data_IF_675906886446
#
_entry.id   IF_675906886446
#
_cell.length_a   1.000
_cell.length_b   1.000
_cell.length_c   1.000
_cell.angle_alpha   90.00
_cell.angle_beta   90.00
_cell.angle_gamma   90.00
#
_symmetry.space_group_name_H-M   'P 1'
#
loop_
_entity.id
_entity.type
_entity.pdbx_description
1 polymer ?
#
# COMPACT_ATOMS: atom_id res chain seq x y z
N UNK A 1 -12.88 21.58 -16.25
CA UNK A 1 -12.41 20.01 -15.86
C UNK A 1 -11.69 20.31 -14.63
N UNK A 2 -12.74 21.11 -13.16
CA UNK A 2 -12.42 20.97 -11.81
C UNK A 2 -13.05 19.88 -11.13
N UNK A 3 -14.09 18.52 -11.77
CA UNK A 3 -14.31 17.59 -10.65
C UNK A 3 -12.80 16.54 -10.33
N UNK A 4 -12.02 16.65 -11.89
CA UNK A 4 -11.08 15.64 -11.55
C UNK A 4 -10.27 16.56 -10.60
N UNK A 5 -9.73 17.19 -10.64
CA UNK A 5 -9.18 18.39 -9.40
C UNK A 5 -9.22 18.02 -8.48
N UNK A 6 -10.38 17.98 -8.16
CA UNK A 6 -11.59 17.68 -6.34
C UNK A 6 -10.55 16.28 -5.96
N UNK A 7 -11.11 15.28 -7.19
CA UNK A 7 -10.78 13.99 -6.88
C UNK A 7 -9.27 14.31 -6.45
N UNK A 8 -8.24 14.48 -7.25
CA UNK A 8 -6.90 14.30 -7.33
C UNK A 8 -6.60 14.93 -5.18
N UNK A 9 -7.08 16.19 -5.29
CA UNK A 9 -6.82 16.68 -3.87
C UNK A 9 -7.34 16.33 -2.47
N UNK A 10 -8.44 15.41 -2.98
CA UNK A 10 -9.35 14.35 -2.07
C UNK A 10 -8.24 13.06 -1.36
N UNK A 11 -7.67 12.72 -2.68
CA UNK A 11 -7.14 11.56 -2.03
C UNK A 11 -5.43 11.65 -1.72
N UNK A 12 -5.34 13.11 -2.33
CA UNK A 12 -3.86 13.44 -1.82
C UNK A 12 -4.14 13.99 -0.13
N UNK A 13 -5.11 14.47 0.34
CA UNK A 13 -5.53 14.79 1.48
C UNK A 13 -5.54 13.57 2.53
N UNK A 14 -6.29 12.12 1.83
CA UNK A 14 -6.35 10.57 2.66
C UNK A 14 -4.71 10.32 2.54
N UNK A 15 -3.98 10.79 1.85
CA UNK A 15 -2.56 10.01 1.78
C UNK A 15 -1.48 10.90 2.76
N UNK A 16 -2.32 12.39 2.93
CA UNK A 16 -1.59 13.19 4.00
C UNK A 16 -2.04 12.49 5.43
N UNK A 17 -3.23 12.22 5.50
CA UNK A 17 -4.02 11.22 6.65
C UNK A 17 -3.14 10.01 7.04
N UNK A 18 -3.13 9.48 6.23
CA UNK A 18 -2.63 7.82 6.08
C UNK A 18 -1.19 8.21 6.92
N UNK A 19 -0.46 8.97 6.29
CA UNK A 19 0.97 9.63 6.90
C UNK A 19 1.38 9.96 8.22
N UNK A 20 -0.18 10.32 8.18
CA UNK A 20 0.18 11.22 10.11
C UNK A 20 -0.05 9.74 10.70
N UNK A 21 -0.99 9.17 10.14
CA UNK A 21 -1.63 7.54 10.80
C UNK A 21 0.24 6.48 11.06
N UNK A 22 0.51 6.78 9.88
CA UNK A 22 2.51 6.06 10.01
C UNK A 22 3.12 6.55 11.16
N UNK A 23 2.85 7.54 11.15
CA UNK A 23 3.99 8.60 12.45
C UNK A 23 3.25 8.13 13.50
N UNK A 24 1.95 8.21 13.61
CA UNK A 24 1.42 8.27 14.81
C UNK A 24 1.38 6.26 15.38
N UNK A 25 1.35 5.24 14.67
CA UNK A 25 1.76 4.25 14.42
C UNK A 25 3.12 3.69 15.14
N UNK A 26 3.86 4.43 14.92
CA UNK A 26 5.31 4.65 15.01
C UNK A 26 5.94 4.63 16.68
N UNK A 27 5.33 5.53 16.88
CA UNK A 27 5.01 5.67 18.64
C UNK A 27 3.71 4.81 19.72
N UNK A 28 2.47 4.22 18.96
CA UNK A 28 1.94 3.99 19.86
C UNK A 28 2.01 2.31 19.62
N UNK A 29 2.29 1.62 18.51
CA UNK A 29 2.56 0.43 18.45
C UNK A 29 4.37 -0.12 18.14
N UNK A 30 4.36 -1.06 18.81
CA UNK A 30 6.11 -1.51 19.14
C UNK A 30 6.06 -3.15 18.88
N UNK A 31 7.29 -3.57 18.13
CA UNK A 31 7.37 -4.91 17.23
C UNK A 31 6.38 -5.21 16.69
N UNK A 32 5.70 -6.82 16.47
CA UNK A 32 5.10 -7.57 16.16
C UNK A 32 3.76 -6.71 15.06
N UNK A 33 2.99 -6.04 15.87
CA UNK A 33 1.80 -5.12 15.60
C UNK A 33 1.89 -4.12 15.10
N UNK A 34 3.31 -3.25 15.60
CA UNK A 34 3.88 -2.00 14.94
C UNK A 34 3.55 -2.15 13.63
N UNK A 35 4.53 -3.29 13.11
CA UNK A 35 5.38 -3.47 11.37
C UNK A 35 4.12 -4.12 11.01
N UNK A 36 3.07 -4.85 11.29
CA UNK A 36 1.93 -5.07 10.61
C UNK A 36 1.18 -3.99 10.27
N UNK A 37 0.69 -3.15 11.35
CA UNK A 37 -0.18 -1.66 11.27
C UNK A 37 0.51 -0.88 9.98
N UNK A 38 1.89 -0.74 9.92
CA UNK A 38 2.59 0.09 9.30
C UNK A 38 2.57 -0.06 7.49
N UNK A 39 2.93 -1.73 7.86
CA UNK A 39 2.56 -2.16 6.18
C UNK A 39 1.49 -2.29 5.75
N UNK A 40 0.84 -2.49 6.49
CA UNK A 40 -0.84 -2.04 6.55
C UNK A 40 -1.01 -0.62 5.95
N UNK A 41 -0.53 0.31 6.42
CA UNK A 41 -0.97 1.72 5.92
C UNK A 41 -0.11 1.66 4.94
N UNK A 42 1.33 1.26 4.73
CA UNK A 42 1.69 1.20 2.97
C UNK A 42 1.13 1.05 2.40
N UNK A 43 0.57 -0.46 2.37
CA UNK A 43 -0.12 -1.40 1.21
C UNK A 43 -1.51 0.05 0.91
N UNK A 44 -2.15 0.64 1.64
CA UNK A 44 -3.35 1.33 1.34
C UNK A 44 -2.89 2.53 0.66
N UNK A 45 -1.54 3.08 1.04
CA UNK A 45 -1.21 3.95 0.50
C UNK A 45 -0.71 3.93 -1.02
N UNK A 46 0.30 3.14 -1.03
CA UNK A 46 0.53 2.55 -2.72
C UNK A 46 -0.57 2.16 -4.04
N UNK A 47 -1.51 1.65 -2.79
CA UNK A 47 -2.98 1.20 -3.96
C UNK A 47 -3.90 2.82 -4.10
N UNK A 48 -3.75 3.34 -3.41
CA UNK A 48 -4.33 4.67 -3.81
C UNK A 48 -3.39 5.42 -5.32
N UNK A 49 -2.61 5.56 -4.58
CA UNK A 49 -1.84 6.44 -5.63
C UNK A 49 -1.44 5.57 -6.65
N UNK A 50 -1.38 3.91 -7.04
CA UNK A 50 -1.32 3.06 -8.18
C UNK A 50 -2.69 3.31 -8.97
N UNK A 51 -3.66 3.58 -8.34
CA UNK A 51 -5.06 3.21 -8.94
C UNK A 51 -5.50 4.64 -9.46
N UNK A 52 -4.72 6.30 -8.74
CA UNK A 52 -5.49 7.44 -9.24
C UNK A 52 -4.14 8.22 -10.13
N UNK A 53 -3.03 8.05 -9.14
CA UNK A 53 -2.15 9.17 -10.01
C UNK A 53 -1.31 8.23 -10.80
N UNK A 54 -1.62 7.04 -11.30
CA UNK A 54 -1.18 6.56 -12.11
C UNK A 54 -1.79 5.86 -13.00
N UNK A 55 -3.02 6.46 -12.83
CA UNK A 55 -3.87 6.00 -14.08
C UNK A 55 -4.21 4.71 -14.02
N UNK A 56 -4.04 4.16 -13.51
CA UNK A 56 -4.38 2.57 -13.63
C UNK A 56 -5.80 2.39 -14.63
N UNK A 57 -6.72 3.40 -14.13
CA UNK A 57 -8.08 2.97 -14.40
C UNK A 57 -8.32 3.04 -15.75
N UNK A 58 -7.86 4.39 -16.17
CA UNK A 58 -7.68 4.34 -17.63
C UNK A 58 -6.56 3.70 -18.92
N UNK A 59 -5.85 3.05 -18.11
CA UNK A 59 -4.79 1.77 -18.69
C UNK A 59 -5.56 0.44 -19.00
N UNK A 60 -5.13 0.03 -20.53
CA UNK A 60 -5.36 -0.89 -20.94
C UNK A 60 -5.99 -2.41 -19.76
N UNK A 61 -6.82 -3.21 -20.38
CA UNK A 61 -7.19 -4.57 -18.92
C UNK A 61 -6.26 -5.49 -18.80
N UNK A 62 -5.46 -5.30 -20.01
CA UNK A 62 -4.06 -6.30 -19.86
C UNK A 62 -3.24 -5.77 -18.79
N UNK A 63 -3.06 -4.39 -18.32
CA UNK A 63 -2.07 -3.80 -17.84
C UNK A 63 -2.06 -3.85 -16.78
N UNK A 64 -3.90 -3.83 -16.08
CA UNK A 64 -4.03 -4.19 -15.30
C UNK A 64 -3.73 -5.36 -14.76
N UNK A 65 -4.34 -6.23 -14.99
CA UNK A 65 -3.96 -7.55 -14.50
C UNK A 65 -2.64 -7.96 -14.55
N UNK A 66 -1.81 -7.33 -15.53
CA UNK A 66 -0.29 -7.45 -14.87
C UNK A 66 0.08 -7.16 -13.56
N UNK A 67 -0.29 -5.51 -13.61
CA UNK A 67 -0.17 -4.99 -12.06
C UNK A 67 -0.57 -5.82 -10.95
N UNK A 68 -2.07 -6.39 -11.12
CA UNK A 68 -2.83 -7.07 -10.22
C UNK A 68 -1.37 -8.64 -9.72
N UNK A 69 -1.14 -8.75 -10.75
CA UNK A 69 -0.21 -10.43 -10.83
C UNK A 69 0.94 -9.88 -10.15
N UNK A 70 1.73 -8.77 -10.90
CA UNK A 70 3.08 -8.32 -9.75
C UNK A 70 2.85 -7.95 -8.53
N UNK A 71 1.78 -7.24 -7.95
CA UNK A 71 1.11 -7.35 -6.59
C UNK A 71 0.94 -8.20 -6.00
N UNK A 72 0.81 -9.61 -6.12
CA UNK A 72 0.48 -10.94 -5.89
C UNK A 72 1.44 -11.41 -6.02
N UNK A 73 2.60 -11.44 -7.10
CA UNK A 73 4.04 -12.32 -6.76
C UNK A 73 4.67 -11.80 -5.60
N UNK A 74 4.75 -9.96 -5.40
CA UNK A 74 5.36 -9.47 -4.15
C UNK A 74 4.64 -9.90 -2.58
N UNK A 75 3.44 -10.10 -3.19
CA UNK A 75 2.80 -10.59 -1.42
C UNK A 75 3.43 -12.61 -1.39
N UNK A 76 3.14 -13.11 -2.46
CA UNK A 76 3.47 -14.86 -2.07
C UNK A 76 4.90 -14.46 -1.62
N UNK A 77 6.32 -13.59 -2.45
CA UNK A 77 7.57 -13.85 -1.87
C UNK A 77 7.91 -12.79 -0.07
N UNK A 78 6.83 -11.99 -0.15
CA UNK A 78 6.80 -11.45 1.53
C UNK A 78 6.21 -12.33 2.38
N UNK A 79 5.40 -13.13 1.69
CA UNK A 79 4.67 -14.33 2.53
C UNK A 79 5.93 -14.94 3.31
N UNK A 80 6.90 -15.69 2.05
CA UNK A 80 8.08 -16.69 1.75
C UNK A 80 9.07 -16.49 2.93
N UNK A 81 9.18 -14.75 2.88
CA UNK A 81 10.17 -14.17 3.56
C UNK A 81 9.91 -14.07 4.96
N UNK A 82 8.17 -14.12 5.62
CA UNK A 82 8.06 -13.68 7.12
C UNK A 82 7.99 -15.15 7.30
N UNK A 83 7.64 -16.77 6.64
CA UNK A 83 7.79 -17.58 7.29
C UNK A 83 9.55 -18.36 7.11
N UNK A 84 10.15 -18.02 6.39
CA UNK A 84 11.69 -18.20 6.89
C UNK A 84 12.04 -17.35 7.60
N UNK A 85 11.75 -16.02 8.09
CA UNK A 85 12.58 -15.34 9.44
C UNK A 85 11.74 -16.28 10.45
N UNK A 86 10.41 -16.90 10.29
CA UNK A 86 9.57 -17.25 11.75
C UNK A 86 10.30 -18.79 12.10
N UNK A 87 10.70 -19.58 11.37
CA UNK A 87 10.71 -20.74 10.92
C UNK A 87 12.86 -20.73 11.05
N UNK A 88 13.45 -19.65 10.87
CA UNK A 88 15.14 -19.91 10.66
C UNK A 88 15.66 -20.23 12.52
N UNK A 89 15.17 -19.85 13.62
CA UNK A 89 15.58 -20.07 14.62
C UNK A 89 14.84 -21.27 15.44
N UNK A 90 14.09 -21.93 14.85
CA UNK A 90 13.70 -22.86 15.08
C UNK A 90 14.72 -24.25 15.23
#
# INVERSE_FOLDING_TARGET
>A
MPRALNSLVLIWLLLILLLAGTIAASFLFTGLSGLAISLGIAVAKSGLIYWRYMHLDEESPLLRVAALAAAAWLMILLVFLCVDQLTRNF
#
